data_IF_228913877765
#
_entry.id   IF_228913877765
#
_cell.length_a   1.000
_cell.length_b   1.000
_cell.length_c   1.000
_cell.angle_alpha   90.00
_cell.angle_beta   90.00
_cell.angle_gamma   90.00
#
_symmetry.space_group_name_H-M   'P 1'
#
loop_
_entity.id
_entity.type
_entity.pdbx_description
1 polymer ?
#
# COMPACT_ATOMS: atom_id res chain seq x y z
N UNK A 1 31.28 7.22 -9.36
CA UNK A 1 31.06 6.30 -8.85
C UNK A 1 29.96 6.98 -7.66
N UNK A 2 30.02 7.89 -6.99
CA UNK A 2 29.33 8.62 -5.85
C UNK A 2 27.83 9.62 -6.44
N UNK A 3 27.51 9.78 -7.40
CA UNK A 3 26.17 10.35 -7.97
C UNK A 3 25.61 9.01 -7.88
N UNK A 4 25.42 8.00 -7.85
CA UNK A 4 24.71 6.64 -8.21
C UNK A 4 24.24 6.37 -6.83
N UNK A 5 24.99 6.15 -5.69
CA UNK A 5 24.57 6.28 -4.39
C UNK A 5 23.80 7.27 -3.75
N UNK A 6 24.00 8.49 -4.61
CA UNK A 6 22.68 9.42 -3.61
C UNK A 6 21.86 9.38 -4.55
N UNK A 7 21.60 8.74 -5.78
CA UNK A 7 20.17 8.80 -6.35
C UNK A 7 19.46 7.93 -6.11
N UNK A 8 20.13 6.50 -5.24
CA UNK A 8 19.75 5.47 -4.83
C UNK A 8 19.10 5.52 -3.27
N UNK A 9 19.81 6.30 -2.46
CA UNK A 9 19.90 6.80 -0.94
C UNK A 9 18.26 8.04 -1.17
N UNK A 10 18.30 8.62 -2.28
CA UNK A 10 17.20 9.56 -2.40
C UNK A 10 15.57 8.93 -2.68
N UNK A 11 15.77 8.02 -3.36
CA UNK A 11 14.37 6.85 -3.98
C UNK A 11 14.36 5.53 -2.99
N UNK A 12 15.12 5.12 -2.25
CA UNK A 12 14.81 4.51 -0.81
C UNK A 12 14.48 5.77 0.11
N UNK A 13 14.30 7.25 0.28
CA UNK A 13 13.85 7.67 1.27
C UNK A 13 12.42 8.43 0.96
N UNK A 14 12.42 8.39 -0.55
CA UNK A 14 10.92 8.41 -1.53
C UNK A 14 10.11 7.52 -1.51
N UNK A 15 10.27 6.38 -1.36
CA UNK A 15 10.00 5.50 -1.38
C UNK A 15 9.31 4.89 0.05
N UNK A 16 10.52 5.32 0.93
CA UNK A 16 10.44 4.61 2.43
C UNK A 16 8.83 5.92 3.02
N UNK A 17 8.98 6.68 2.64
CA UNK A 17 8.26 7.78 3.14
C UNK A 17 6.75 7.86 2.38
N UNK A 18 6.80 7.35 0.92
CA UNK A 18 4.97 6.96 0.71
C UNK A 18 4.74 6.24 1.14
N UNK A 19 5.66 5.30 1.50
CA UNK A 19 4.92 3.85 1.68
C UNK A 19 4.22 3.77 3.36
N UNK A 20 5.21 4.83 4.53
CA UNK A 20 4.71 5.02 5.38
C UNK A 20 3.60 5.69 5.95
N UNK A 21 3.54 7.15 4.32
CA UNK A 21 2.44 7.80 4.16
C UNK A 21 0.89 7.29 4.03
N UNK A 22 1.09 6.29 2.91
CA UNK A 22 0.21 5.55 2.49
C UNK A 22 -0.50 4.95 3.48
N UNK A 23 0.56 3.79 4.58
CA UNK A 23 -0.26 3.22 5.97
C UNK A 23 -0.81 4.33 6.58
N UNK A 24 -0.35 5.41 7.00
CA UNK A 24 -1.49 5.99 7.74
C UNK A 24 -2.82 6.40 7.45
N UNK A 25 -2.86 6.92 6.20
CA UNK A 25 -3.83 6.82 5.18
C UNK A 25 -4.88 5.18 5.29
N UNK A 26 -4.13 4.42 5.30
CA UNK A 26 -4.80 3.32 5.09
C UNK A 26 -5.55 2.97 6.39
N UNK A 27 -4.74 2.88 7.51
CA UNK A 27 -5.18 3.46 9.12
C UNK A 27 -6.71 3.97 9.20
N UNK A 28 -6.43 5.40 8.98
CA UNK A 28 -7.59 6.71 8.29
C UNK A 28 -8.45 6.22 7.86
N UNK A 29 -8.31 5.47 6.81
CA UNK A 29 -9.48 4.89 5.46
C UNK A 29 -10.31 3.40 6.67
N UNK A 30 -9.50 2.41 7.11
CA UNK A 30 -10.20 1.36 7.74
C UNK A 30 -10.60 1.60 9.24
N UNK A 31 -10.65 2.88 9.88
CA UNK A 31 -10.98 3.38 10.78
C UNK A 31 -12.29 4.00 10.69
N UNK A 32 -12.26 4.99 9.05
CA UNK A 32 -13.66 5.49 8.86
C UNK A 32 -14.53 4.42 8.07
N UNK A 33 -13.86 3.24 7.69
CA UNK A 33 -14.98 2.66 6.90
C UNK A 33 -15.36 1.78 8.44
N UNK A 34 -14.80 1.37 9.26
CA UNK A 34 -15.27 0.39 10.82
C UNK A 34 -16.26 1.34 11.54
N UNK A 35 -16.18 2.49 11.41
CA UNK A 35 -16.85 3.58 12.06
C UNK A 35 -18.57 3.99 11.82
N UNK A 36 -18.23 4.02 9.93
CA UNK A 36 -19.50 3.60 9.20
C UNK A 36 -20.02 3.17 9.61
N UNK A 37 -19.67 1.52 8.83
CA UNK A 37 -20.57 0.40 8.63
C UNK A 37 -21.07 -0.12 9.92
N UNK A 38 -20.44 0.59 11.39
CA UNK A 38 -21.15 0.24 12.64
C UNK A 38 -22.04 0.96 12.91
N UNK A 39 -22.35 2.31 12.05
CA UNK A 39 -23.72 3.34 12.47
C UNK A 39 -23.16 4.00 13.26
N UNK A 40 -21.89 4.72 13.48
CA UNK A 40 -21.30 5.50 14.50
C UNK A 40 -20.99 6.85 13.81
N UNK A 41 -20.88 6.60 12.58
CA UNK A 41 -20.40 7.75 11.64
C UNK A 41 -21.44 7.85 10.44
N UNK A 42 -22.15 8.68 9.95
CA UNK A 42 -22.47 8.87 8.51
C UNK A 42 -22.03 9.26 7.79
N UNK A 43 -21.18 8.33 6.58
CA UNK A 43 -19.90 8.90 5.94
C UNK A 43 -20.49 8.54 4.55
N UNK A 44 -20.88 8.64 3.46
CA UNK A 44 -21.43 8.19 2.33
C UNK A 44 -20.39 7.35 1.40
N UNK A 45 -19.03 7.73 1.36
CA UNK A 45 -17.85 6.82 0.65
C UNK A 45 -17.65 6.14 1.47
N UNK A 46 -17.76 5.65 2.87
CA UNK A 46 -17.45 4.63 3.39
C UNK A 46 -18.02 3.69 4.01
N UNK A 47 -19.49 3.75 3.38
CA UNK A 47 -20.56 2.77 3.55
C UNK A 47 -20.13 1.32 2.63
N UNK A 48 -18.86 0.90 2.65
CA UNK A 48 -18.66 -0.23 1.58
C UNK A 48 -17.09 -0.75 1.82
N UNK A 49 -16.65 -1.53 1.27
CA UNK A 49 -14.99 -1.99 1.43
C UNK A 49 -14.69 -1.43 0.09
N UNK A 50 -14.76 -0.82 -0.68
CA UNK A 50 -14.29 -0.01 -1.86
C UNK A 50 -13.25 0.77 -1.02
N UNK A 51 -13.69 1.91 -0.58
CA UNK A 51 -12.38 2.90 -0.40
C UNK A 51 -10.80 1.96 1.01
N UNK A 52 -11.05 0.96 1.39
CA UNK A 52 -10.42 0.13 2.18
C UNK A 52 -9.31 -0.82 1.03
N UNK A 53 -10.09 -1.60 -0.12
CA UNK A 53 -9.49 -1.99 -0.93
C UNK A 53 -8.46 -1.30 -1.52
N UNK A 54 -8.62 -0.22 -2.20
CA UNK A 54 -8.25 0.98 -3.02
C UNK A 54 -7.10 1.13 -2.38
N UNK A 55 -7.62 1.42 -1.02
CA UNK A 55 -5.90 2.02 0.13
C UNK A 55 -5.13 1.03 0.48
N UNK A 56 -5.50 0.05 0.76
CA UNK A 56 -4.92 -1.05 0.62
C UNK A 56 -4.01 -1.62 -0.43
N UNK A 57 -4.26 -1.59 -2.22
CA UNK A 57 -4.25 -1.68 -2.95
C UNK A 57 -3.13 -1.15 -3.04
N UNK A 58 -2.74 0.64 -3.41
CA UNK A 58 -1.89 1.58 -3.48
C UNK A 58 -0.50 0.92 -2.58
N UNK A 59 -1.42 0.76 -1.07
CA UNK A 59 0.10 0.67 -0.16
C UNK A 59 0.74 -0.61 -0.55
N UNK A 60 0.19 -1.57 -0.66
CA UNK A 60 0.77 -2.68 -1.14
C UNK A 60 1.58 -2.60 -2.64
N UNK A 61 1.24 -1.72 -3.50
CA UNK A 61 2.14 -1.31 -4.61
C UNK A 61 3.40 -0.84 -4.40
N UNK A 62 3.05 0.23 -3.14
CA UNK A 62 4.22 1.21 -2.97
C UNK A 62 5.17 0.27 -1.94
N UNK A 63 4.93 -0.42 -1.41
CA UNK A 63 5.57 -1.52 -0.55
C UNK A 63 6.24 -2.27 -1.69
N UNK A 64 5.86 -3.31 -2.60
CA UNK A 64 6.09 -4.47 -3.02
C UNK A 64 7.09 -2.99 -4.10
N UNK A 65 6.75 -2.33 -4.76
CA UNK A 65 8.18 -1.33 -5.23
C UNK A 65 9.54 -1.42 -4.48
N UNK A 66 9.09 -0.73 -3.62
CA UNK A 66 10.26 -0.63 -2.33
C UNK A 66 11.18 -1.87 -1.76
N UNK A 67 10.18 -2.80 -1.86
CA UNK A 67 11.10 -4.32 -1.14
C UNK A 67 11.48 -4.86 -2.69
N UNK A 68 11.20 -4.95 -3.96
CA UNK A 68 11.87 -4.93 -4.90
C UNK A 68 13.13 -3.58 -5.05
N UNK A 69 13.16 -2.58 -4.74
CA UNK A 69 14.52 -1.93 -5.04
C UNK A 69 15.72 -2.53 -4.30
N UNK A 70 14.73 -2.78 -2.36
CA UNK A 70 15.85 -2.57 -1.59
C UNK A 70 16.58 -4.21 -2.40
N UNK A 71 15.86 -5.60 -2.56
CA UNK A 71 16.13 -6.66 -3.13
C UNK A 71 17.72 -6.89 -4.01
N UNK A 72 18.13 -5.24 -4.49
CA UNK A 72 19.26 -5.16 -4.95
C UNK A 72 20.47 -5.48 -4.00
N UNK A 73 20.32 -4.94 -3.01
CA UNK A 73 20.90 -5.45 -1.51
C UNK A 73 21.18 -5.93 -0.76
N UNK A 74 19.61 -6.29 -0.64
CA UNK A 74 19.22 -7.64 0.52
C UNK A 74 18.28 -8.32 -0.23
N UNK A 75 19.01 -9.53 -0.84
CA UNK A 75 18.31 -10.51 -1.78
C UNK A 75 16.54 -11.34 -0.84
N UNK A 76 16.54 -11.24 -0.08
CA UNK A 76 15.64 -11.91 1.27
C UNK A 76 14.73 -11.11 0.77
N UNK A 77 14.57 -9.84 0.53
CA UNK A 77 13.26 -8.64 0.27
C UNK A 77 12.95 -9.23 -0.96
N UNK A 78 13.20 -9.71 -1.76
CA UNK A 78 12.67 -9.76 -3.26
C UNK A 78 11.45 -11.24 -2.67
N UNK A 79 11.57 -11.66 -2.11
CA UNK A 79 10.31 -12.53 -1.70
C UNK A 79 9.30 -11.75 -0.57
N UNK A 80 9.55 -10.59 -0.11
CA UNK A 80 8.68 -9.55 0.30
C UNK A 80 7.84 -8.84 -0.69
N UNK A 81 8.59 -8.36 -1.52
CA UNK A 81 7.87 -7.95 -2.81
C UNK A 81 6.94 -9.04 -3.63
N UNK A 82 7.39 -10.43 -3.68
CA UNK A 82 5.83 -10.66 -4.68
C UNK A 82 5.19 -10.89 -3.87
N UNK A 83 5.19 -11.56 -2.86
CA UNK A 83 3.96 -11.44 -1.46
C UNK A 83 3.45 -9.83 -1.72
N UNK A 84 3.66 -9.15 -1.53
CA UNK A 84 3.00 -7.27 -1.49
C UNK A 84 2.50 -7.33 -3.08
N UNK A 85 3.15 -7.60 -4.28
CA UNK A 85 2.26 -7.39 -5.48
C UNK A 85 1.27 -8.32 -5.78
N UNK A 86 1.53 -9.80 -5.21
CA UNK A 86 0.34 -10.91 -5.13
C UNK A 86 -0.81 -10.23 -4.34
N UNK A 87 -0.90 -9.93 -3.09
CA UNK A 87 -1.62 -9.23 -2.40
C UNK A 87 -2.17 -7.72 -3.19
N UNK A 88 -1.49 -7.60 -3.23
CA UNK A 88 -1.97 -6.04 -4.64
C UNK A 88 -3.09 -6.57 -5.62
N UNK A 89 -2.38 -7.33 -6.31
CA UNK A 89 -3.14 -8.44 -7.60
C UNK A 89 -4.72 -9.14 -6.88
N UNK A 90 -4.41 -9.71 -6.18
CA UNK A 90 -5.88 -9.90 -5.10
C UNK A 90 -6.83 -9.24 -5.14
N UNK A 91 -6.28 -7.94 -4.43
CA UNK A 91 -7.14 -6.78 -4.03
C UNK A 91 -7.70 -5.94 -5.24
N UNK A 92 -6.69 -6.09 -6.61
CA UNK A 92 -7.35 -5.41 -7.79
C UNK A 92 -8.38 -5.87 -8.36
N UNK A 93 -7.89 -7.38 -8.36
CA UNK A 93 -9.12 -8.46 -8.88
C UNK A 93 -10.71 -8.58 -7.95
N UNK A 94 -10.48 -8.38 -6.48
CA UNK A 94 -11.75 -7.94 -5.97
C UNK A 94 -12.28 -6.40 -6.46
N UNK A 95 -11.56 -5.21 -6.45
CA UNK A 95 -12.02 -3.93 -6.94
C UNK A 95 -12.78 -4.11 -8.08
N UNK A 96 -11.66 -4.98 -9.26
CA UNK A 96 -12.71 -4.92 -10.66
C UNK A 96 -14.36 -5.78 -10.44
N UNK A 97 -14.20 -6.72 -9.88
CA UNK A 97 -15.21 -7.95 -9.22
C UNK A 97 -16.37 -6.86 -8.42
N UNK A 98 -16.09 -5.97 -7.88
CA UNK A 98 -16.96 -5.31 -7.35
C UNK A 98 -17.62 -5.74 -6.48
N UNK A 99 -16.54 -6.51 -5.65
CA UNK A 99 -16.84 -7.79 -4.20
C UNK A 99 -16.17 -6.55 -3.13
N UNK A 100 -17.08 -5.99 -2.89
CA UNK A 100 -16.69 -4.82 -1.20
C UNK A 100 -17.90 -4.48 -1.00
#
# INVERSE_FOLDING_TARGET
MVRNENIKKHMENILGSLGWFMLFVTIIVVGLTVLTLNGVMDTPYFGNYFPVGLSLLITQVIWGIRFYYNSRRYPSYFKYSIFALVFALIQLIFLLSNVY
#
